data_IF_825524225170
#
_entry.id   IF_825524225170
#
_cell.length_a   1.000
_cell.length_b   1.000
_cell.length_c   1.000
_cell.angle_alpha   90.00
_cell.angle_beta   90.00
_cell.angle_gamma   90.00
#
_symmetry.space_group_name_H-M   'P 1'
#
loop_
_entity.id
_entity.type
_entity.pdbx_description
1 polymer ?
#
# COMPACT_ATOMS: atom_id res chain seq x y z
N UNK A 1 3.65 -21.60 -5.18
CA UNK A 1 4.13 -20.34 -5.39
C UNK A 1 4.44 -19.71 -6.61
N UNK A 2 3.71 -18.45 -6.87
CA UNK A 2 3.67 -18.07 -8.34
C UNK A 2 4.44 -16.64 -8.20
N UNK A 3 5.32 -16.23 -9.40
CA UNK A 3 6.06 -14.86 -9.11
C UNK A 3 5.04 -14.21 -10.53
N UNK A 4 5.03 -12.79 -10.21
CA UNK A 4 4.51 -11.85 -11.10
C UNK A 4 5.64 -11.32 -11.36
N UNK A 5 5.82 -10.46 -12.26
CA UNK A 5 6.18 -8.96 -12.54
C UNK A 5 5.68 -7.38 -12.01
N UNK A 6 6.20 -6.73 -11.19
CA UNK A 6 5.44 -5.44 -10.94
C UNK A 6 6.47 -4.44 -11.84
N UNK A 7 5.61 -3.44 -12.09
CA UNK A 7 5.44 -2.14 -12.58
C UNK A 7 5.41 -0.90 -11.57
N UNK A 8 5.83 0.23 -11.51
CA UNK A 8 5.65 1.20 -9.97
C UNK A 8 5.07 2.32 -11.03
N UNK A 9 4.33 2.72 -10.71
CA UNK A 9 3.79 3.72 -11.09
C UNK A 9 3.47 4.73 -9.40
N UNK A 10 4.28 6.25 -9.31
CA UNK A 10 3.98 7.07 -8.74
C UNK A 10 3.91 6.43 -7.25
N UNK A 11 4.46 5.17 -7.29
CA UNK A 11 4.69 4.69 -5.55
C UNK A 11 3.75 3.67 -5.50
N UNK A 12 2.78 3.41 -6.44
CA UNK A 12 2.06 2.34 -5.97
C UNK A 12 2.45 1.16 -6.86
N UNK A 13 2.50 0.17 -6.68
CA UNK A 13 2.78 -1.34 -6.91
C UNK A 13 2.15 -2.16 -8.00
N UNK A 14 2.09 -2.27 -9.14
CA UNK A 14 1.17 -2.29 -10.17
C UNK A 14 1.58 -3.83 -10.46
N UNK A 15 0.68 -5.05 -10.43
CA UNK A 15 1.41 -6.39 -10.63
C UNK A 15 0.57 -6.84 -12.25
N UNK A 16 1.64 -7.16 -12.66
CA UNK A 16 1.09 -7.82 -14.55
C UNK A 16 0.95 -9.15 -14.49
N UNK A 17 -0.62 -9.36 -14.86
CA UNK A 17 -0.72 -10.56 -15.00
C UNK A 17 -1.74 -11.03 -16.10
N UNK A 18 -1.48 -11.92 -16.97
CA UNK A 18 -1.85 -11.83 -18.47
C UNK A 18 -2.40 -10.92 -18.83
N UNK A 19 -1.71 -9.53 -19.06
CA UNK A 19 -1.97 -8.46 -19.40
C UNK A 19 -2.43 -7.26 -18.49
N UNK A 20 -3.37 -7.96 -17.65
CA UNK A 20 -4.14 -7.43 -16.49
C UNK A 20 -3.46 -6.47 -15.89
N UNK A 21 -3.17 -5.25 -15.74
CA UNK A 21 -2.88 -4.77 -14.14
C UNK A 21 -3.57 -4.49 -13.01
N UNK A 22 -2.52 -5.29 -12.35
CA UNK A 22 -3.37 -5.28 -10.68
C UNK A 22 -2.76 -4.43 -10.02
N UNK A 23 -3.75 -3.32 -9.21
CA UNK A 23 -2.77 -2.37 -8.42
C UNK A 23 -2.76 -3.35 -7.00
N UNK A 24 -1.95 -3.33 -6.12
CA UNK A 24 -1.66 -4.18 -4.98
C UNK A 24 -1.93 -2.94 -3.94
N UNK A 25 -3.03 -3.48 -2.55
CA UNK A 25 -3.60 -2.13 -2.11
C UNK A 25 -4.01 -2.75 -0.57
N UNK A 26 -3.25 -2.92 0.13
CA UNK A 26 -3.00 -3.09 2.07
C UNK A 26 -3.81 -2.63 2.76
N UNK A 27 -4.21 -1.19 1.96
CA UNK A 27 -4.78 -0.34 2.45
C UNK A 27 -6.60 -0.36 2.57
N UNK A 28 -6.71 -1.04 1.59
CA UNK A 28 -8.22 -1.47 0.79
C UNK A 28 -8.50 -2.85 1.64
N UNK A 29 -9.66 -3.08 2.10
CA UNK A 29 -10.22 -4.21 2.65
C UNK A 29 -10.83 -5.12 1.59
N UNK A 30 -11.34 -4.60 0.31
CA UNK A 30 -11.62 -5.19 -0.54
C UNK A 30 -11.34 -5.05 -1.81
N UNK A 31 -11.22 -6.26 -2.81
CA UNK A 31 -10.66 -5.98 -4.19
C UNK A 31 -11.55 -5.45 -5.10
N UNK A 32 -11.85 -4.76 -6.04
CA UNK A 32 -12.83 -3.62 -6.67
C UNK A 32 -12.20 -4.21 -8.57
N UNK A 33 -13.03 -4.62 -9.12
CA UNK A 33 -12.98 -4.74 -10.37
C UNK A 33 -14.10 -4.33 -11.31
N UNK A 34 -13.98 -4.15 -12.40
CA UNK A 34 -15.28 -4.51 -13.46
C UNK A 34 -16.33 -5.25 -13.46
N UNK A 35 -15.76 -6.39 -13.03
CA UNK A 35 -17.26 -7.51 -13.23
C UNK A 35 -16.86 -7.98 -11.58
N UNK A 36 -17.98 -8.50 -11.07
CA UNK A 36 -17.67 -8.65 -9.50
C UNK A 36 -17.31 -10.53 -9.50
N UNK A 37 -16.08 -10.60 -10.54
CA UNK A 37 -15.16 -11.71 -10.48
C UNK A 37 -14.33 -11.75 -11.36
N UNK A 38 -12.90 -12.23 -10.80
CA UNK A 38 -11.83 -12.34 -11.63
C UNK A 38 -11.24 -13.83 -11.34
N UNK A 39 -10.10 -13.98 -12.24
CA UNK A 39 -9.13 -15.19 -12.58
C UNK A 39 -8.02 -14.55 -11.82
N UNK A 40 -7.45 -15.04 -10.48
CA UNK A 40 -5.96 -15.27 -10.22
C UNK A 40 -5.84 -16.41 -9.51
N UNK A 41 -4.33 -16.53 -10.01
CA UNK A 41 -3.82 -17.76 -9.44
C UNK A 41 -4.21 -19.14 -10.37
N UNK A 42 -5.07 -19.25 -11.05
CA UNK A 42 -5.96 -20.44 -11.39
C UNK A 42 -7.05 -20.55 -11.08
N UNK A 43 -7.70 -19.31 -9.79
CA UNK A 43 -9.31 -19.63 -9.25
C UNK A 43 -9.73 -18.32 -9.16
N UNK A 44 -11.31 -18.46 -9.80
CA UNK A 44 -12.10 -17.43 -10.06
C UNK A 44 -12.33 -17.43 -8.01
N UNK A 45 -12.11 -15.49 -8.30
CA UNK A 45 -12.19 -14.94 -7.06
C UNK A 45 -13.42 -13.59 -6.87
N UNK A 46 -13.87 -13.62 -5.81
CA UNK A 46 -15.27 -12.30 -6.13
C UNK A 46 -14.48 -11.36 -5.64
N UNK A 47 -15.10 -9.95 -6.70
CA UNK A 47 -14.44 -8.95 -5.73
C UNK A 47 -16.15 -8.00 -6.21
N UNK A 48 -15.77 -6.83 -5.55
CA UNK A 48 -17.09 -5.46 -5.56
C UNK A 48 -16.46 -5.06 -6.94
N UNK A 49 -18.00 -4.51 -7.52
CA UNK A 49 -17.88 -3.66 -8.38
C UNK A 49 -17.22 -2.05 -8.32
N UNK A 50 -17.62 -1.51 -7.14
CA UNK A 50 -17.48 -0.15 -6.39
C UNK A 50 -17.12 -0.42 -5.03
N UNK A 51 -16.84 0.42 -3.58
CA UNK A 51 -16.24 0.72 -2.94
C UNK A 51 -16.45 1.97 -2.31
N UNK A 52 -17.78 2.59 -1.55
CA UNK A 52 -18.07 4.03 -1.10
C UNK A 52 -18.21 4.86 -2.52
N UNK A 53 -18.70 4.67 -3.35
CA UNK A 53 -19.16 4.90 -4.66
C UNK A 53 -18.13 4.95 -5.74
N UNK A 54 -16.73 4.49 -5.50
CA UNK A 54 -15.69 4.61 -6.09
C UNK A 54 -15.43 2.99 -6.78
N UNK A 55 -15.36 3.05 -8.09
CA UNK A 55 -15.48 1.76 -8.97
C UNK A 55 -13.72 1.84 -9.34
N UNK A 56 -13.37 0.72 -10.11
CA UNK A 56 -11.74 0.77 -10.70
C UNK A 56 -12.05 1.67 -11.70
N UNK A 57 -12.66 2.05 -12.70
CA UNK A 57 -12.61 3.31 -13.50
C UNK A 57 -12.42 4.49 -12.70
N UNK A 58 -13.33 5.06 -11.99
CA UNK A 58 -12.81 6.33 -10.75
C UNK A 58 -11.04 6.23 -10.30
N UNK A 59 -10.81 5.40 -9.81
CA UNK A 59 -9.53 4.72 -9.20
C UNK A 59 -8.31 5.11 -9.95
N UNK A 60 -8.67 4.31 -11.64
CA UNK A 60 -8.10 4.45 -12.66
C UNK A 60 -7.55 6.06 -13.02
N UNK A 61 -8.66 7.09 -13.39
CA UNK A 61 -8.70 8.28 -13.64
C UNK A 61 -7.65 8.80 -12.15
N UNK A 62 -8.43 8.86 -11.07
CA UNK A 62 -7.61 9.49 -9.58
C UNK A 62 -6.42 9.30 -10.14
N UNK A 63 -5.20 8.30 -10.28
CA UNK A 63 -4.41 7.59 -10.47
C UNK A 63 -4.30 8.13 -11.66
N UNK A 64 -4.30 8.86 -12.70
CA UNK A 64 -4.14 8.91 -14.08
C UNK A 64 -3.50 7.90 -15.09
N UNK A 65 -3.76 6.92 -14.12
CA UNK A 65 -3.26 5.45 -14.72
C UNK A 65 -4.10 4.62 -14.93
N UNK A 66 -3.97 3.74 -16.25
CA UNK A 66 -5.05 2.01 -16.24
C UNK A 66 -4.65 1.18 -15.40
N UNK A 67 -5.62 0.83 -14.75
CA UNK A 67 -5.62 -0.71 -13.73
C UNK A 67 -7.14 -1.30 -14.31
N UNK A 68 -7.00 -2.58 -14.24
CA UNK A 68 -8.21 -3.25 -14.58
C UNK A 68 -8.70 -4.08 -12.84
N UNK A 69 -8.11 -4.26 -12.01
CA UNK A 69 -8.49 -4.60 -10.82
C UNK A 69 -8.16 -3.99 -9.57
N UNK A 70 -8.18 -3.60 -8.66
CA UNK A 70 -7.14 -3.06 -6.97
C UNK A 70 -7.77 -4.28 -5.92
N UNK A 71 -6.52 -5.02 -5.81
CA UNK A 71 -6.79 -6.26 -5.11
C UNK A 71 -6.10 -5.79 -3.67
N UNK A 72 -7.75 -5.99 -2.86
CA UNK A 72 -7.30 -5.54 -1.80
C UNK A 72 -6.98 -6.83 -0.35
N UNK A 73 -7.52 -6.83 0.66
CA UNK A 73 -7.01 -7.56 1.65
C UNK A 73 -7.59 -8.77 1.79
N UNK A 74 -8.91 -8.60 1.68
CA UNK A 74 -9.75 -9.84 0.99
C UNK A 74 -9.15 -11.21 0.53
N UNK A 75 -8.04 -10.55 -0.81
CA UNK A 75 -7.58 -11.58 -1.36
C UNK A 75 -6.17 -11.60 -1.00
N UNK A 76 -5.58 -10.66 -0.82
CA UNK A 76 -3.87 -10.67 -0.30
C UNK A 76 -3.70 -11.38 0.74
N UNK A 77 -4.47 -11.48 1.60
CA UNK A 77 -4.47 -11.24 3.12
C UNK A 77 -4.87 -13.22 3.41
N UNK A 78 -5.16 -14.12 2.08
CA UNK A 78 -4.87 -15.32 2.02
C UNK A 78 -3.47 -16.35 1.14
N UNK A 79 -2.71 -15.29 1.42
CA UNK A 79 -1.35 -15.37 0.95
C UNK A 79 -0.01 -15.13 1.72
N UNK A 80 0.57 -15.95 1.62
CA UNK A 80 1.97 -15.25 2.00
C UNK A 80 2.30 -14.19 0.87
N UNK A 81 2.76 -13.23 0.92
CA UNK A 81 3.25 -12.27 0.23
C UNK A 81 4.73 -11.93 0.50
N UNK A 82 5.36 -11.66 -0.90
CA UNK A 82 6.99 -11.57 -1.07
C UNK A 82 7.29 -9.92 -2.09
N UNK A 83 7.42 -9.05 -1.27
CA UNK A 83 7.70 -7.73 -2.59
C UNK A 83 8.98 -7.99 -2.57
N UNK A 84 9.79 -7.48 -3.70
CA UNK A 84 11.29 -7.50 -4.18
C UNK A 84 11.41 -6.35 -5.45
N UNK A 85 11.62 -5.19 -5.12
CA UNK A 85 11.92 -3.96 -5.80
C UNK A 85 12.94 -3.76 -6.43
N UNK A 86 13.90 -4.63 -6.39
CA UNK A 86 15.09 -4.91 -7.04
C UNK A 86 14.77 -5.72 -8.05
N UNK A 87 14.46 -6.56 -8.01
CA UNK A 87 13.83 -7.48 -9.03
C UNK A 87 12.91 -7.31 -9.98
N UNK A 88 12.02 -6.25 -9.53
CA UNK A 88 10.69 -6.24 -9.97
C UNK A 88 9.85 -6.90 -9.63
N UNK A 89 9.83 -7.59 -8.78
CA UNK A 89 8.76 -8.86 -8.51
C UNK A 89 7.68 -9.12 -7.53
N UNK A 90 6.31 -9.94 -7.74
CA UNK A 90 6.04 -9.78 -6.30
C UNK A 90 5.72 -11.46 -6.28
N UNK A 91 5.87 -12.41 -5.18
CA UNK A 91 5.51 -13.21 -4.91
C UNK A 91 4.70 -13.56 -4.33
N UNK A 92 3.20 -14.70 -4.80
CA UNK A 92 2.43 -14.91 -3.61
C UNK A 92 2.56 -16.76 -3.82
N UNK A 93 2.36 -16.68 -2.27
CA UNK A 93 1.97 -18.47 -1.59
C UNK A 93 1.36 -18.50 -0.47
N UNK A 94 0.61 -20.07 -0.96
CA UNK A 94 -0.68 -20.54 -0.02
C UNK A 94 0.54 -21.16 1.28
N UNK A 95 1.95 -21.01 1.43
CA UNK A 95 3.10 -21.54 2.23
C UNK A 95 3.70 -20.49 2.40
N UNK A 96 4.57 -20.43 3.86
CA UNK A 96 5.36 -19.84 4.30
C UNK A 96 6.73 -19.46 3.12
N UNK A 97 7.04 -18.26 2.65
CA UNK A 97 7.99 -18.04 2.22
C UNK A 97 9.46 -18.07 2.57
N UNK A 98 10.29 -18.78 2.38
CA UNK A 98 11.44 -18.57 3.21
C UNK A 98 12.31 -17.10 3.05
N UNK A 99 12.56 -16.93 3.69
CA UNK A 99 12.91 -15.13 4.07
C UNK A 99 14.20 -14.98 4.87
N UNK A 100 15.53 -14.76 4.47
CA UNK A 100 16.09 -13.68 5.47
C UNK A 100 16.08 -12.44 5.61
N UNK A 101 15.70 -12.36 7.16
CA UNK A 101 14.92 -10.65 7.28
C UNK A 101 16.20 -10.20 8.14
N UNK A 102 16.72 -8.94 7.72
CA UNK A 102 17.55 -8.21 8.92
C UNK A 102 16.77 -7.85 10.53
N UNK A 103 15.20 -7.71 10.11
CA UNK A 103 14.53 -7.39 11.27
C UNK A 103 12.86 -7.76 10.63
N UNK A 104 12.36 -7.74 12.21
CA UNK A 104 10.92 -8.51 11.80
C UNK A 104 9.63 -7.83 12.13
N UNK A 105 8.52 -7.31 12.25
CA UNK A 105 7.17 -6.72 12.96
C UNK A 105 6.29 -7.35 12.59
N UNK A 106 5.48 -7.50 14.03
CA UNK A 106 4.09 -8.15 14.47
C UNK A 106 3.38 -7.12 13.19
N UNK A 107 2.43 -7.44 12.51
CA UNK A 107 1.34 -7.29 11.73
C UNK A 107 0.02 -7.80 12.38
N UNK A 108 -0.22 -6.47 12.60
CA UNK A 108 -2.12 -6.65 13.27
C UNK A 108 -2.96 -6.24 11.77
N UNK A 109 -4.15 -7.15 12.17
CA UNK A 109 -5.21 -6.52 11.26
C UNK A 109 -6.17 -6.05 12.14
N UNK A 110 -6.70 -4.54 11.89
CA UNK A 110 -8.13 -4.28 12.05
C UNK A 110 -8.75 -3.92 11.14
N UNK A 111 -10.00 -4.27 10.84
CA UNK A 111 -11.31 -4.00 9.73
C UNK A 111 -11.17 -4.03 8.55
N UNK A 112 -9.62 -5.30 8.60
CA UNK A 112 -9.15 -5.61 7.13
C UNK A 112 -8.18 -4.92 6.11
N UNK A 113 -7.75 -3.69 7.31
CA UNK A 113 -6.35 -3.09 7.00
C UNK A 113 -5.22 -3.81 7.78
N UNK A 114 -4.14 -3.34 7.32
CA UNK A 114 -2.94 -4.13 8.34
C UNK A 114 -2.04 -2.95 8.55
N UNK A 115 -1.49 -3.04 9.77
CA UNK A 115 -0.57 -2.14 10.25
C UNK A 115 0.71 -2.62 11.14
N UNK A 116 1.79 -1.48 11.47
CA UNK A 116 2.83 -2.20 11.93
C UNK A 116 3.21 -0.96 13.09
N UNK A 117 4.22 -1.48 13.53
CA UNK A 117 4.65 -0.78 14.72
C UNK A 117 5.90 0.02 14.37
N UNK A 118 6.16 1.08 14.11
CA UNK A 118 7.39 1.53 13.84
C UNK A 118 8.06 2.20 15.20
N UNK A 119 9.34 2.58 15.58
CA UNK A 119 9.86 3.70 16.29
C UNK A 119 10.06 4.99 15.22
N UNK A 120 9.98 5.97 15.70
CA UNK A 120 10.00 7.20 15.44
C UNK A 120 10.03 8.47 16.30
N UNK A 121 11.28 8.87 16.33
CA UNK A 121 12.22 9.83 17.52
C UNK A 121 11.51 8.99 18.97
N UNK A 122 12.14 8.10 18.80
CA UNK A 122 12.10 7.13 20.14
C UNK A 122 10.90 6.75 21.05
N UNK A 123 9.59 7.35 19.83
CA UNK A 123 8.43 6.89 20.19
C UNK A 123 8.05 5.14 18.98
N UNK A 124 7.31 4.41 20.20
CA UNK A 124 6.32 3.81 19.16
C UNK A 124 5.35 4.22 18.65
N UNK A 125 5.19 3.97 17.35
CA UNK A 125 3.73 4.60 16.40
C UNK A 125 3.37 3.60 15.49
N UNK A 126 2.38 3.26 15.81
CA UNK A 126 1.00 2.23 15.20
C UNK A 126 0.95 3.22 13.72
N UNK A 127 1.31 2.28 12.13
CA UNK A 127 0.52 3.23 11.44
C UNK A 127 0.30 1.55 10.61
N UNK A 128 -0.84 2.30 9.59
CA UNK A 128 -1.25 1.50 8.67
C UNK A 128 -0.29 1.15 7.51
N UNK A 129 -0.27 -0.65 6.83
CA UNK A 129 1.00 -0.58 5.73
C UNK A 129 0.15 -0.15 4.18
N UNK A 130 -0.01 0.45 3.89
CA UNK A 130 -0.51 0.65 2.63
C UNK A 130 0.18 0.89 1.26
N UNK A 131 -0.24 -0.28 0.79
CA UNK A 131 0.40 -0.07 -0.72
C UNK A 131 0.04 0.48 -1.58
N UNK A 132 -1.07 0.82 -1.58
CA UNK A 132 -1.67 1.61 -2.38
C UNK A 132 -1.70 3.59 -2.51
N UNK A 133 -1.33 3.49 -0.96
CA UNK A 133 -0.63 4.91 -0.99
C UNK A 133 0.39 5.41 -1.44
N UNK A 134 0.44 6.49 -1.96
CA UNK A 134 2.00 7.12 -2.61
C UNK A 134 2.77 8.15 -2.06
N UNK A 135 2.37 8.39 -0.41
CA UNK A 135 2.99 9.01 0.35
C UNK A 135 2.47 8.17 1.80
N UNK A 136 3.82 8.35 2.46
CA UNK A 136 3.55 7.92 3.85
C UNK A 136 3.45 8.91 4.91
N UNK A 137 2.58 9.02 5.65
CA UNK A 137 1.41 9.76 6.80
C UNK A 137 1.94 9.83 8.29
N UNK A 138 2.14 10.93 8.99
CA UNK A 138 2.60 11.12 10.49
C UNK A 138 2.00 11.96 11.45
N UNK A 139 1.33 11.95 11.86
CA UNK A 139 1.17 12.68 12.93
C UNK A 139 1.72 13.87 12.78
N UNK A 140 1.59 15.82 12.73
CA UNK A 140 1.75 16.98 13.17
C UNK A 140 3.10 16.55 14.37
N UNK A 141 2.69 16.40 15.36
CA UNK A 141 3.79 16.44 16.36
C UNK A 141 4.86 15.68 15.65
N UNK A 142 5.39 14.95 15.21
CA UNK A 142 6.44 14.11 14.78
C UNK A 142 7.30 14.97 13.30
N UNK A 143 6.34 15.92 12.68
CA UNK A 143 7.13 16.99 11.87
C UNK A 143 7.19 17.94 12.14
N UNK A 144 6.65 18.37 13.56
CA UNK A 144 6.95 19.97 14.21
C UNK A 144 8.87 19.77 14.25
N UNK A 145 9.17 21.08 14.28
CA UNK A 145 10.75 21.04 13.51
C UNK A 145 11.38 20.66 12.82
N UNK A 146 10.71 19.79 11.70
CA UNK A 146 11.67 19.48 10.79
C UNK A 146 11.51 19.98 9.67
N UNK A 147 12.94 19.81 8.66
CA UNK A 147 12.84 20.48 7.63
C UNK A 147 12.16 20.01 6.17
N UNK A 148 11.55 20.92 6.51
CA UNK A 148 10.99 20.89 4.79
C UNK A 148 11.30 20.23 3.80
N UNK A 149 11.03 19.49 2.99
CA UNK A 149 11.66 18.66 1.88
C UNK A 149 10.85 18.99 0.54
N UNK A 150 9.90 19.72 0.46
CA UNK A 150 9.55 20.02 -0.47
C UNK A 150 7.60 19.96 -0.06
N UNK A 151 6.53 20.13 -0.76
CA UNK A 151 5.33 19.80 -1.23
C UNK A 151 4.77 18.52 -2.08
N UNK A 152 3.95 17.90 -2.06
CA UNK A 152 3.36 16.57 -2.93
C UNK A 152 2.17 16.66 -2.86
N UNK A 153 1.34 16.61 -4.22
CA UNK A 153 -0.29 17.01 -3.82
C UNK A 153 -0.29 15.26 -4.13
N UNK A 154 -1.55 14.85 -3.43
CA UNK A 154 -2.16 13.60 -3.34
C UNK A 154 -3.90 13.50 -3.41
N UNK A 155 -4.34 12.94 -3.07
CA UNK A 155 -5.61 12.34 -3.24
C UNK A 155 -6.18 11.76 -1.80
N UNK A 156 -7.30 11.45 -1.50
CA UNK A 156 -7.54 10.76 -0.60
C UNK A 156 -9.07 11.17 -0.33
N UNK A 157 -10.19 9.80 -0.31
CA UNK A 157 -11.80 9.90 -0.92
C UNK A 157 -12.19 10.36 -0.34
N UNK A 158 -12.07 10.24 0.98
CA UNK A 158 -12.40 11.45 1.91
C UNK A 158 -12.10 12.38 2.23
N UNK A 159 -11.32 12.84 1.81
CA UNK A 159 -10.71 14.51 1.66
C UNK A 159 -10.99 14.96 0.15
N UNK A 160 -10.46 14.32 -0.91
CA UNK A 160 -10.66 14.81 -1.66
C UNK A 160 -8.79 15.16 -2.39
N UNK A 161 -8.96 16.07 -3.44
CA UNK A 161 -7.29 16.64 -3.96
C UNK A 161 -6.81 17.36 -2.71
N UNK A 162 -5.25 16.87 -2.43
CA UNK A 162 -4.66 18.05 -1.18
C UNK A 162 -3.45 18.19 -1.51
N UNK A 163 -2.80 19.45 -0.90
CA UNK A 163 -1.23 19.19 -0.45
C UNK A 163 -0.76 19.05 0.55
N UNK A 164 0.50 18.48 0.78
CA UNK A 164 0.97 17.87 2.08
C UNK A 164 2.62 18.52 2.14
N UNK A 165 3.19 18.69 3.04
CA UNK A 165 4.51 19.30 3.17
C UNK A 165 5.33 17.87 3.28
N UNK A 166 6.08 17.52 2.71
CA UNK A 166 7.43 15.98 2.60
C UNK A 166 8.33 16.48 3.61
N UNK A 167 8.68 15.83 4.78
CA UNK A 167 9.33 15.80 6.13
C UNK A 167 10.47 14.15 5.35
N UNK A 168 11.81 14.22 5.19
CA UNK A 168 12.46 13.36 5.92
C UNK A 168 13.00 13.38 7.21
N UNK A 169 12.14 11.72 7.74
CA UNK A 169 12.51 11.44 8.93
C UNK A 169 12.77 9.96 9.12
N UNK A 170 13.88 9.70 10.18
CA UNK A 170 14.04 8.46 10.43
C UNK A 170 13.32 7.85 11.48
N UNK A 171 12.65 6.38 10.99
CA UNK A 171 12.18 5.46 11.16
C UNK A 171 12.73 3.89 12.24
N UNK A 172 12.26 2.91 12.46
CA UNK A 172 13.14 2.36 12.66
C UNK A 172 12.40 1.02 13.75
N UNK A 173 13.09 -0.51 12.82
CA UNK A 173 12.46 -1.43 13.34
C UNK A 173 13.50 -2.44 14.20
N UNK A 174 13.39 -2.77 14.76
CA UNK A 174 14.30 -3.62 15.78
C UNK A 174 15.34 -3.06 16.18
N UNK A 175 15.74 -1.52 16.07
CA UNK A 175 16.81 -0.93 15.67
C UNK A 175 17.81 -0.76 14.66
N UNK A 176 17.19 -1.57 13.40
CA UNK A 176 17.45 -0.89 12.12
C UNK A 176 16.83 0.43 11.84
N UNK A 177 17.61 1.41 11.51
CA UNK A 177 17.43 2.88 11.28
C UNK A 177 17.13 2.94 9.62
N UNK A 178 15.97 3.40 9.11
CA UNK A 178 15.91 3.67 7.68
C UNK A 178 14.94 5.28 7.11
N UNK A 179 15.62 5.85 6.53
CA UNK A 179 14.62 7.20 6.12
C UNK A 179 13.29 6.78 5.58
N UNK A 180 12.42 7.80 6.07
CA UNK A 180 11.08 8.03 5.65
C UNK A 180 10.48 9.08 5.01
N UNK A 181 9.73 9.18 3.97
CA UNK A 181 9.52 10.65 3.10
C UNK A 181 8.05 10.83 4.15
N UNK A 182 7.81 11.54 5.61
CA UNK A 182 6.36 11.32 5.72
C UNK A 182 5.51 13.24 5.27
N UNK A 183 4.46 12.78 4.80
CA UNK A 183 3.22 14.01 4.65
C UNK A 183 2.91 13.74 6.30
N UNK A 184 1.95 15.35 6.17
CA UNK A 184 0.90 15.37 7.18
C UNK A 184 -0.86 14.88 6.75
N UNK A 185 -1.68 14.24 6.60
CA UNK A 185 -2.79 14.43 6.45
C UNK A 185 -3.85 15.86 7.04
N UNK A 186 -4.22 16.70 6.24
CA UNK A 186 -5.27 17.70 6.28
C UNK A 186 -6.02 17.81 7.59
N UNK A 187 -5.98 18.85 8.44
CA UNK A 187 -7.15 18.42 9.39
C UNK A 187 -8.41 18.18 9.26
N UNK A 188 -9.26 17.06 9.74
CA UNK A 188 -10.35 17.12 9.61
C UNK A 188 -11.53 17.66 10.45
#
# INVERSE_FOLDING_TARGET
>A
MTVFNIDTFDGHIILIDNGKKILLDTGCPYTIGIHDTFDFMGRQHHCFTSLAGFGINDISKLMNYQVDILMGMDLIGQYYLRIEYNSKTVTFSENEIPFQSICTTPIRSNMGAISVVLSVKNENVTLALDTGAKISYIGKKFTHNEVLNGKKTDFNPMIGNFETPIYNINASIEGVVFPVKFGNLPDM
#
